data_IF_976245466917
#
_entry.id   IF_976245466917
#
_cell.length_a   1.000
_cell.length_b   1.000
_cell.length_c   1.000
_cell.angle_alpha   90.00
_cell.angle_beta   90.00
_cell.angle_gamma   90.00
#
_symmetry.space_group_name_H-M   'P 1'
#
loop_
_entity.id
_entity.type
_entity.pdbx_description
1 polymer ?
#
# COMPACT_ATOMS: atom_id res chain seq x y z
N UNK A 1 -15.22 13.78 4.98
CA UNK A 1 -13.86 14.19 4.05
C UNK A 1 -14.57 13.34 3.06
N UNK A 2 -14.34 13.47 1.56
CA UNK A 2 -14.67 12.66 0.17
C UNK A 2 -13.80 11.72 0.29
N UNK A 3 -14.17 10.44 -0.13
CA UNK A 3 -13.39 9.69 -0.47
C UNK A 3 -12.78 8.58 0.73
N UNK A 4 -13.42 8.53 1.62
CA UNK A 4 -13.19 7.85 3.28
C UNK A 4 -13.76 6.13 2.83
N UNK A 5 -14.69 5.93 2.43
CA UNK A 5 -14.63 4.29 1.41
C UNK A 5 -13.63 4.19 0.65
N UNK A 6 -13.06 5.28 -0.04
CA UNK A 6 -11.46 4.35 -0.31
C UNK A 6 -10.50 4.33 0.45
N UNK A 7 -10.02 5.18 1.16
CA UNK A 7 -9.28 4.95 2.37
C UNK A 7 -9.64 3.97 3.10
N UNK A 8 -11.03 3.47 3.58
CA UNK A 8 -11.46 2.16 4.56
C UNK A 8 -10.71 0.75 3.65
N UNK A 9 -11.56 0.84 1.81
CA UNK A 9 -11.20 -0.13 1.33
C UNK A 9 -10.04 -0.24 1.07
N UNK A 10 -8.53 0.49 1.02
CA UNK A 10 -6.93 0.53 1.36
C UNK A 10 -7.07 -0.30 2.71
N UNK A 11 -6.98 0.41 3.80
CA UNK A 11 -6.92 -0.39 4.62
C UNK A 11 -7.58 -1.77 4.91
N UNK A 12 -8.73 -1.89 4.41
CA UNK A 12 -8.97 -3.46 4.42
C UNK A 12 -7.65 -4.34 3.81
N UNK A 13 -7.44 -3.46 2.70
CA UNK A 13 -6.61 -4.28 1.26
C UNK A 13 -5.53 -4.88 2.47
N UNK A 14 -4.85 -3.31 2.76
CA UNK A 14 -3.54 -3.66 3.95
C UNK A 14 -3.74 -4.63 5.00
N UNK A 15 -4.63 -4.93 5.74
CA UNK A 15 -5.09 -6.22 6.44
C UNK A 15 -5.05 -7.29 5.78
N UNK A 16 -5.29 -7.82 4.40
CA UNK A 16 -5.71 -8.70 3.86
C UNK A 16 -4.04 -9.23 3.57
N UNK A 17 -3.26 -7.79 3.11
CA UNK A 17 -2.06 -8.11 3.05
C UNK A 17 -0.86 -9.06 4.00
N UNK A 18 -1.33 -8.32 4.99
CA UNK A 18 -0.58 -8.40 6.48
C UNK A 18 -0.81 -10.07 7.20
N UNK A 19 -2.44 -10.46 6.74
CA UNK A 19 -3.12 -12.02 7.31
C UNK A 19 -1.89 -12.55 6.49
N UNK A 20 -2.33 -12.70 4.62
CA UNK A 20 -1.48 -13.17 3.67
C UNK A 20 -0.21 -13.86 4.08
N UNK A 21 0.43 -12.20 4.56
CA UNK A 21 2.08 -12.71 4.67
C UNK A 21 2.24 -13.97 6.36
N UNK A 22 1.29 -13.60 7.08
CA UNK A 22 1.24 -14.56 8.06
C UNK A 22 0.98 -16.00 7.88
N UNK A 23 0.22 -16.43 6.79
CA UNK A 23 -0.28 -17.19 6.69
C UNK A 23 0.90 -18.00 5.02
N UNK A 24 1.91 -17.53 5.16
CA UNK A 24 3.30 -17.56 4.38
C UNK A 24 2.75 -17.42 2.89
N UNK A 25 2.23 -16.42 2.48
CA UNK A 25 1.13 -16.02 1.19
C UNK A 25 2.06 -14.57 0.46
N UNK A 26 2.10 -14.53 -0.82
CA UNK A 26 2.79 -13.58 -1.05
C UNK A 26 1.27 -12.55 -1.42
N UNK A 27 1.44 -11.27 -1.82
CA UNK A 27 0.33 -10.54 -2.23
C UNK A 27 1.21 -9.53 -2.99
N UNK A 28 0.10 -9.00 -3.62
CA UNK A 28 0.81 -7.56 -4.83
C UNK A 28 -0.52 -7.30 -4.68
N UNK A 29 -0.33 -5.25 -5.44
CA UNK A 29 -1.54 -4.42 -5.67
C UNK A 29 -0.61 -4.27 -6.88
N UNK A 30 -1.68 -4.28 -7.71
CA UNK A 30 -1.66 -3.94 -9.09
C UNK A 30 -2.72 -2.48 -9.12
N UNK A 31 -2.04 -1.16 -9.74
CA UNK A 31 -2.83 -0.38 -10.05
C UNK A 31 -2.70 0.37 -11.15
N UNK A 32 -1.38 -0.14 -11.73
CA UNK A 32 -1.55 0.28 -13.46
C UNK A 32 -2.91 -0.20 -14.15
N UNK A 33 -3.91 0.48 -14.48
CA UNK A 33 -4.52 -0.29 -15.19
C UNK A 33 -5.69 0.81 -15.57
N UNK A 34 -6.23 0.97 -16.60
CA UNK A 34 -7.26 1.58 -16.88
C UNK A 34 -8.85 1.17 -16.10
N UNK A 35 -9.19 1.89 -15.24
CA UNK A 35 -10.60 1.33 -14.09
C UNK A 35 -11.86 1.17 -15.24
N UNK A 36 -12.22 2.17 -16.13
CA UNK A 36 -12.99 2.28 -17.04
C UNK A 36 -13.02 0.82 -17.94
N UNK A 37 -11.79 0.22 -18.55
CA UNK A 37 -11.46 -0.50 -18.67
C UNK A 37 -12.22 -2.48 -17.94
N UNK A 38 -11.10 -2.19 -17.12
CA UNK A 38 -11.76 -3.48 -15.90
C UNK A 38 -12.85 -3.85 -15.09
N UNK A 39 -13.56 -2.28 -15.05
CA UNK A 39 -14.94 -2.37 -14.19
C UNK A 39 -16.12 -3.22 -15.34
N UNK A 40 -16.30 -3.11 -16.20
CA UNK A 40 -17.23 -3.99 -17.15
C UNK A 40 -16.67 -5.43 -17.10
N UNK A 41 -15.37 -5.53 -17.46
CA UNK A 41 -15.28 -7.51 -17.27
C UNK A 41 -15.38 -8.07 -15.95
N UNK A 42 -15.31 -7.29 -15.23
CA UNK A 42 -16.21 -7.86 -13.16
C UNK A 42 -17.54 -7.33 -13.20
N UNK A 43 -17.90 -7.29 -14.07
CA UNK A 43 -19.44 -6.61 -13.97
C UNK A 43 -19.89 -5.88 -12.67
N UNK A 44 -18.84 -4.82 -12.73
CA UNK A 44 -19.33 -3.38 -11.53
C UNK A 44 -20.15 -2.53 -11.51
N UNK A 45 -21.07 -2.33 -11.44
CA UNK A 45 -22.75 -1.21 -10.84
C UNK A 45 -21.63 -0.06 -11.53
N UNK A 46 -22.37 1.00 -12.11
CA UNK A 46 -22.02 2.33 -12.47
C UNK A 46 -21.78 2.87 -11.21
N UNK A 47 -20.96 3.89 -11.04
CA UNK A 47 -20.31 4.58 -9.45
C UNK A 47 -19.49 3.67 -8.69
N UNK A 48 -19.27 2.44 -9.37
CA UNK A 48 -18.01 1.73 -9.02
C UNK A 48 -16.67 1.97 -9.53
N UNK A 49 -16.22 1.51 -8.52
CA UNK A 49 -14.44 2.10 -9.50
C UNK A 49 -13.45 0.84 -8.89
N UNK A 50 -12.37 0.16 -9.68
CA UNK A 50 -12.09 -0.55 -9.05
C UNK A 50 -10.82 0.54 -8.46
N UNK A 51 -9.95 -0.38 -7.64
CA UNK A 51 -9.06 0.35 -6.75
C UNK A 51 -7.67 -0.51 -7.03
N UNK A 52 -7.53 -1.79 -7.04
CA UNK A 52 -6.70 -2.99 -7.09
C UNK A 52 -7.13 -3.95 -7.59
N UNK A 53 -6.06 -4.48 -8.45
CA UNK A 53 -6.29 -5.61 -9.11
C UNK A 53 -5.15 -6.25 -7.69
N UNK A 54 -5.73 -7.85 -7.05
CA UNK A 54 -5.13 -8.44 -5.72
C UNK A 54 -4.41 -9.48 -6.38
N UNK A 55 -3.09 -9.39 -6.24
CA UNK A 55 -2.44 -10.86 -6.62
C UNK A 55 -2.11 -11.37 -5.03
N UNK A 56 -2.46 -12.84 -5.31
CA UNK A 56 -2.30 -13.54 -4.01
C UNK A 56 -1.91 -14.95 -4.39
N UNK A 57 -1.67 -15.51 -3.49
CA UNK A 57 -0.63 -16.74 -4.04
C UNK A 57 0.98 -16.77 -3.28
N UNK A 58 0.99 -18.55 -3.39
CA UNK A 58 2.51 -19.09 -3.00
C UNK A 58 3.17 -18.52 -3.63
N UNK A 59 4.56 -18.29 -2.97
CA UNK A 59 5.63 -17.65 -3.65
C UNK A 59 7.15 -18.14 -3.51
N UNK A 60 7.99 -18.14 -4.11
CA UNK A 60 9.78 -18.59 -3.52
C UNK A 60 10.02 -17.84 -2.64
N UNK A 61 9.86 -16.67 -1.91
CA UNK A 61 10.26 -16.04 -1.31
C UNK A 61 9.76 -14.65 -1.03
N UNK A 62 10.35 -14.28 0.28
CA UNK A 62 10.23 -13.33 0.58
C UNK A 62 10.99 -11.92 0.23
N UNK A 63 11.17 -10.83 -0.19
CA UNK A 63 12.10 -9.38 0.04
C UNK A 63 12.77 -9.57 1.39
N UNK A 64 13.66 -9.81 1.31
CA UNK A 64 14.48 -9.07 2.99
C UNK A 64 14.25 -7.58 2.95
N UNK A 65 14.30 -6.92 2.17
CA UNK A 65 14.32 -5.13 1.98
C UNK A 65 12.88 -4.91 1.56
N UNK A 66 12.27 -3.94 1.95
CA UNK A 66 11.59 -2.71 1.40
C UNK A 66 11.52 -3.18 -0.18
N UNK A 67 10.67 -4.24 -0.57
CA UNK A 67 11.05 -4.05 -2.42
C UNK A 67 11.39 -2.42 -3.36
N UNK A 68 10.68 -1.49 -2.92
CA UNK A 68 10.79 -0.67 -4.00
C UNK A 68 12.24 -0.06 -3.75
N UNK A 69 12.91 -0.22 -2.53
CA UNK A 69 14.47 0.26 -1.98
C UNK A 69 15.38 -1.30 -2.71
N UNK A 70 14.50 -2.46 -2.45
CA UNK A 70 15.75 -3.62 -3.02
C UNK A 70 15.33 -3.28 -4.61
N UNK A 71 14.27 -2.90 -5.23
CA UNK A 71 14.16 -2.88 -7.17
C UNK A 71 14.50 -1.72 -7.29
N UNK A 72 15.19 -0.68 -6.47
CA UNK A 72 16.06 0.86 -6.29
C UNK A 72 14.73 1.85 -7.42
N UNK A 73 13.27 0.87 -7.14
CA UNK A 73 12.10 2.41 -7.43
C UNK A 73 12.55 3.56 -6.37
N UNK A 74 12.72 3.19 -5.17
CA UNK A 74 12.83 4.49 -4.35
C UNK A 74 14.06 3.81 -3.05
N UNK A 75 13.83 5.17 -2.39
CA UNK A 75 14.51 5.04 -1.03
C UNK A 75 14.17 5.00 0.14
N UNK A 76 14.31 4.32 1.21
CA UNK A 76 13.58 4.79 2.50
C UNK A 76 13.92 6.15 2.68
N UNK A 77 13.15 7.02 3.52
CA UNK A 77 13.11 8.01 3.73
C UNK A 77 13.61 8.08 5.43
N UNK A 78 14.91 8.78 5.67
CA UNK A 78 14.95 8.69 7.77
C UNK A 78 13.58 9.43 8.06
N UNK A 79 13.43 8.40 9.61
CA UNK A 79 12.21 8.34 10.12
C UNK A 79 12.17 10.08 10.68
N UNK A 80 13.16 10.72 11.11
CA UNK A 80 13.15 12.06 11.29
C UNK A 80 12.54 12.73 10.68
N UNK A 81 12.52 12.77 9.08
CA UNK A 81 12.06 13.64 8.23
C UNK A 81 10.84 13.72 8.17
N UNK A 82 10.49 12.80 8.55
CA UNK A 82 8.55 12.96 8.56
C UNK A 82 8.01 12.26 9.64
N UNK A 83 8.33 12.56 10.51
CA UNK A 83 7.98 12.86 11.94
C UNK A 83 8.30 14.11 12.90
N UNK A 84 7.23 14.85 13.11
CA UNK A 84 7.34 15.95 13.80
C UNK A 84 6.42 16.04 14.95
N UNK A 85 6.96 16.82 16.01
CA UNK A 85 5.59 17.08 17.42
C UNK A 85 5.16 18.68 17.05
N UNK A 86 4.31 17.99 16.91
CA UNK A 86 2.58 18.92 17.11
C UNK A 86 2.45 20.10 15.97
N UNK A 87 3.32 20.17 14.99
CA UNK A 87 3.74 21.15 13.86
C UNK A 87 4.52 20.27 12.84
N UNK A 88 3.77 20.46 11.59
CA UNK A 88 4.86 20.45 10.43
C UNK A 88 5.99 20.63 10.42
N UNK A 89 6.98 20.24 10.52
CA UNK A 89 8.46 21.16 10.06
C UNK A 89 9.31 20.83 11.37
N UNK A 90 8.52 21.41 12.82
CA UNK A 90 9.00 20.82 14.10
C UNK A 90 9.97 18.83 14.52
N UNK A 91 11.18 19.39 14.09
CA UNK A 91 12.06 17.94 14.70
C UNK A 91 11.40 17.62 15.79
N UNK A 92 11.24 15.86 15.90
CA UNK A 92 10.64 14.88 16.73
C UNK A 92 11.68 15.05 17.91
N UNK A 93 11.31 15.06 19.14
CA UNK A 93 11.85 14.93 19.90
C UNK A 93 12.28 13.12 20.51
N UNK A 94 11.34 12.34 19.95
CA UNK A 94 11.50 10.78 20.56
C UNK A 94 11.95 10.36 18.96
N UNK A 95 12.21 10.85 17.87
CA UNK A 95 13.39 10.60 16.82
C UNK A 95 14.17 11.07 16.88
N UNK A 96 15.41 10.40 17.15
CA UNK A 96 16.67 10.93 16.95
C UNK A 96 16.93 11.04 15.30
N UNK A 97 17.65 12.13 14.82
CA UNK A 97 18.87 12.20 13.38
C UNK A 97 19.40 10.83 13.41
N UNK A 98 19.37 10.48 11.87
CA UNK A 98 20.08 9.44 11.45
C UNK A 98 21.47 9.96 10.75
#
# INVERSE_FOLDING_TARGET
>A
LPRMDLASAACAIQNLWLAARAEGLGMGWVSIFDPAAVAPLVGMPAGAEPIALLCLGPVHGFYEEPMLQQERWAQRAPLASVVFDDAWGVASSVVSPE
#
